data_IF_626857989964
#
_entry.id   IF_626857989964
#
_cell.length_a   1.000
_cell.length_b   1.000
_cell.length_c   1.000
_cell.angle_alpha   90.00
_cell.angle_beta   90.00
_cell.angle_gamma   90.00
#
_symmetry.space_group_name_H-M   'P 1'
#
loop_
_entity.id
_entity.type
_entity.pdbx_description
1 polymer ?
#
# COMPACT_ATOMS: atom_id res chain seq x y z
N UNK A 1 14.35 -9.88 -9.72
CA UNK A 1 13.32 -10.49 -10.70
C UNK A 1 12.65 -9.53 -11.67
N UNK A 2 12.65 -8.28 -11.17
CA UNK A 2 12.01 -7.19 -12.16
C UNK A 2 11.80 -7.08 -13.09
N UNK A 3 13.12 -7.81 -13.79
CA UNK A 3 14.01 -6.95 -15.35
C UNK A 3 13.70 -7.75 -16.20
N UNK A 4 12.93 -8.97 -15.96
CA UNK A 4 12.50 -10.05 -17.11
C UNK A 4 11.40 -9.19 -17.53
N UNK A 5 10.15 -9.04 -17.02
CA UNK A 5 8.44 -9.08 -17.05
C UNK A 5 8.42 -7.02 -17.14
N UNK A 6 8.01 -6.91 -18.28
CA UNK A 6 7.59 -5.47 -18.47
C UNK A 6 6.06 -5.19 -17.96
N UNK A 7 5.86 -4.97 -16.79
CA UNK A 7 4.32 -4.54 -16.21
C UNK A 7 3.96 -3.22 -16.58
N UNK A 8 2.97 -3.20 -16.86
CA UNK A 8 2.01 -2.15 -16.90
C UNK A 8 2.04 -1.21 -15.27
N UNK A 9 1.82 -2.15 -14.68
CA UNK A 9 1.11 -1.96 -12.88
C UNK A 9 2.06 -2.32 -11.97
N UNK A 10 2.90 -1.58 -11.16
CA UNK A 10 2.95 -2.90 -9.83
C UNK A 10 2.53 -1.94 -8.71
N UNK A 11 2.21 -2.87 -7.60
CA UNK A 11 1.74 -2.32 -6.36
C UNK A 11 2.72 -3.21 -5.62
N UNK A 12 3.02 -2.56 -4.79
CA UNK A 12 3.56 -2.77 -4.03
C UNK A 12 3.21 -2.92 -2.75
N UNK A 13 3.30 -4.14 -1.85
CA UNK A 13 2.35 -4.78 -0.31
C UNK A 13 3.53 -4.75 0.63
N UNK A 14 3.64 -3.51 1.94
CA UNK A 14 4.59 -3.43 3.06
C UNK A 14 3.17 -3.53 3.90
N UNK A 15 4.20 -3.09 5.33
CA UNK A 15 3.65 -2.52 6.61
C UNK A 15 3.30 -1.20 6.83
N UNK A 16 3.13 -0.97 8.00
CA UNK A 16 3.11 0.35 8.31
C UNK A 16 2.92 0.81 9.78
N UNK A 17 3.29 1.63 10.52
CA UNK A 17 3.08 1.72 11.90
C UNK A 17 1.77 2.03 12.70
N UNK A 18 0.80 1.11 13.00
CA UNK A 18 -0.08 1.29 14.09
C UNK A 18 -0.03 2.01 15.06
N UNK A 19 -0.57 2.37 15.65
CA UNK A 19 -0.67 3.59 17.24
C UNK A 19 0.08 3.36 17.90
N UNK A 20 1.44 3.74 17.75
CA UNK A 20 2.65 3.46 19.07
C UNK A 20 2.86 4.69 19.37
N UNK A 21 3.11 5.38 20.54
CA UNK A 21 3.63 6.63 20.96
C UNK A 21 4.74 6.80 20.22
N UNK A 22 4.55 7.07 19.01
CA UNK A 22 5.71 7.46 17.90
C UNK A 22 6.11 9.06 17.52
N UNK A 23 6.59 9.62 18.18
CA UNK A 23 6.07 11.20 17.70
C UNK A 23 6.75 11.41 16.34
N UNK A 24 7.54 10.52 15.57
CA UNK A 24 8.33 10.87 14.54
C UNK A 24 7.71 10.28 13.29
N UNK A 25 6.38 9.25 13.47
CA UNK A 25 5.88 8.77 12.17
C UNK A 25 4.14 8.72 12.48
N UNK A 26 3.37 9.17 11.29
CA UNK A 26 2.31 9.16 11.05
C UNK A 26 1.37 7.76 11.66
N UNK A 27 0.25 7.46 12.17
CA UNK A 27 0.20 5.89 12.57
C UNK A 27 -1.21 5.83 12.37
N UNK A 28 -1.59 4.35 11.89
CA UNK A 28 -2.89 4.08 11.43
C UNK A 28 -3.14 3.01 12.34
N UNK A 29 -4.93 2.51 12.65
CA UNK A 29 -5.51 2.15 13.33
C UNK A 29 -5.62 0.26 12.98
N UNK A 30 -5.31 -0.45 14.02
CA UNK A 30 -5.46 -1.64 13.81
C UNK A 30 -6.71 -1.81 13.81
N UNK A 31 -7.58 -2.34 12.95
CA UNK A 31 -9.18 -3.53 12.04
C UNK A 31 -9.83 -2.10 11.34
N UNK A 32 -9.33 -0.63 10.95
CA UNK A 32 -9.59 0.26 10.22
C UNK A 32 -8.74 0.20 9.06
N UNK A 33 -8.64 -1.44 8.32
CA UNK A 33 -8.38 -1.92 6.71
C UNK A 33 -6.91 -1.23 6.46
N UNK A 34 -6.57 -1.37 5.28
CA UNK A 34 -5.55 -1.48 4.56
C UNK A 34 -5.34 0.43 4.47
N UNK A 35 -3.77 0.60 4.56
CA UNK A 35 -3.36 1.86 4.37
C UNK A 35 -2.82 2.33 3.25
N UNK A 36 -3.49 2.98 2.24
CA UNK A 36 -3.14 3.13 1.00
C UNK A 36 -2.80 4.36 0.64
N UNK A 37 -1.05 4.54 0.40
CA UNK A 37 -0.25 5.77 0.13
C UNK A 37 -0.81 6.51 -1.16
N UNK A 38 -0.03 7.62 -1.00
CA UNK A 38 -0.59 8.61 -1.65
C UNK A 38 0.87 9.73 -1.60
N UNK A 39 1.93 10.21 -2.81
CA UNK A 39 2.95 11.05 -3.08
C UNK A 39 3.92 10.84 -4.00
N UNK A 40 5.16 11.09 -3.41
CA UNK A 40 6.25 11.30 -4.52
C UNK A 40 6.40 9.94 -5.10
N UNK A 41 6.12 8.58 -4.29
CA UNK A 41 6.18 7.22 -5.11
C UNK A 41 5.35 6.97 -5.58
N UNK A 42 4.29 7.62 -5.35
CA UNK A 42 2.89 6.52 -6.49
C UNK A 42 2.47 7.42 -6.99
N UNK A 43 1.97 6.56 -8.26
CA UNK A 43 1.38 7.27 -9.74
C UNK A 43 -0.37 7.30 -9.06
N UNK A 44 -0.44 8.91 -9.28
CA UNK A 44 -1.73 9.70 -8.86
C UNK A 44 -3.07 8.78 -9.33
N UNK A 45 -3.01 8.44 -10.71
CA UNK A 45 -4.23 7.20 -11.34
C UNK A 45 -4.28 6.19 -10.83
N UNK A 46 -3.06 5.14 -10.53
CA UNK A 46 -3.36 4.32 -9.59
C UNK A 46 -3.75 4.43 -8.11
N UNK A 47 -3.37 5.69 -7.14
CA UNK A 47 -3.77 6.04 -5.83
C UNK A 47 -5.61 6.14 -6.18
N UNK A 48 -6.03 6.99 -7.15
CA UNK A 48 -7.51 6.89 -7.76
C UNK A 48 -7.79 5.68 -7.62
N UNK A 49 -7.53 5.05 -8.43
CA UNK A 49 -8.19 3.49 -9.13
C UNK A 49 -8.43 2.69 -7.87
N UNK A 50 -6.83 2.70 -7.17
CA UNK A 50 -7.09 1.77 -5.69
C UNK A 50 -8.58 2.34 -4.56
N UNK A 51 -8.21 3.66 -4.75
CA UNK A 51 -9.44 4.04 -3.68
C UNK A 51 -10.85 4.20 -4.38
N UNK A 52 -11.00 4.41 -5.82
CA UNK A 52 -12.37 4.14 -6.30
C UNK A 52 -12.70 2.51 -5.84
N UNK A 53 -11.90 1.60 -6.39
CA UNK A 53 -12.20 0.18 -5.95
C UNK A 53 -12.36 -0.37 -4.54
N UNK A 54 -12.03 0.53 -3.44
CA UNK A 54 -12.35 0.31 -2.50
C UNK A 54 -13.63 0.84 -1.93
N UNK A 55 -13.46 1.72 -2.70
CA UNK A 55 -15.16 2.54 -2.18
C UNK A 55 -16.36 1.79 -2.63
N UNK A 56 -16.11 1.36 -3.78
CA UNK A 56 -17.06 0.57 -5.01
C UNK A 56 -17.30 -0.84 -3.91
N UNK A 57 -16.42 -1.10 -3.64
CA UNK A 57 -16.55 -2.69 -2.93
C UNK A 57 -16.54 -2.63 -1.27
N UNK A 58 -17.22 -1.33 -0.47
CA UNK A 58 -17.14 -1.28 0.78
C UNK A 58 -16.08 -1.67 1.19
N UNK A 59 -15.02 -1.60 0.85
CA UNK A 59 -13.65 -2.12 2.40
C UNK A 59 -13.43 -0.40 2.48
N UNK A 60 -12.86 -0.33 4.00
CA UNK A 60 -12.64 0.60 4.40
C UNK A 60 -11.07 0.73 3.94
N UNK A 61 -10.60 1.75 4.18
CA UNK A 61 -8.89 1.77 3.96
C UNK A 61 -8.60 3.47 4.79
N UNK A 62 -7.71 3.37 4.75
CA UNK A 62 -6.72 4.81 5.53
C UNK A 62 -6.08 5.37 4.70
N UNK A 63 -5.28 6.22 5.04
CA UNK A 63 -4.74 6.88 3.82
C UNK A 63 -3.50 7.45 4.46
N UNK A 64 -2.24 7.46 3.60
CA UNK A 64 -0.84 7.67 4.30
C UNK A 64 -0.09 8.88 3.28
N UNK A 65 0.28 9.59 3.60
CA UNK A 65 0.54 10.72 3.19
C UNK A 65 2.26 10.96 3.13
N UNK A 66 2.98 10.34 1.25
CA UNK A 66 4.22 10.26 1.40
C UNK A 66 4.48 11.30 0.47
N UNK A 67 5.01 12.24 1.36
CA UNK A 67 6.01 13.23 0.28
C UNK A 67 7.12 13.05 -0.07
N UNK A 68 7.81 11.97 0.44
CA UNK A 68 9.21 12.28 -0.38
C UNK A 68 9.23 10.58 -0.10
N UNK A 69 10.69 10.09 0.19
CA UNK A 69 10.84 8.60 -0.04
C UNK A 69 9.54 7.57 1.01
N UNK A 70 8.92 6.76 0.63
CA UNK A 70 8.14 5.90 1.44
C UNK A 70 9.06 4.77 2.05
N UNK A 71 10.34 4.58 2.03
CA UNK A 71 11.27 3.69 2.54
C UNK A 71 11.28 1.97 2.38
N UNK A 72 10.02 2.13 1.28
CA UNK A 72 9.96 0.46 0.39
C UNK A 72 10.22 0.31 -0.83
N UNK A 73 10.00 -0.99 -1.50
CA UNK A 73 10.44 -1.39 -3.19
C UNK A 73 9.47 -0.03 -3.45
N UNK A 74 8.98 0.90 -3.32
CA UNK A 74 8.32 1.77 -4.27
C UNK A 74 8.62 2.51 -4.57
N UNK A 75 9.85 3.07 -3.83
CA UNK A 75 10.72 4.09 -4.35
C UNK A 75 11.33 3.74 -5.75
N UNK A 76 11.70 2.59 -5.69
CA UNK A 76 12.69 2.10 -6.82
C UNK A 76 11.67 1.40 -7.97
N UNK A 77 10.90 0.88 -8.35
CA UNK A 77 10.31 0.18 -8.67
C UNK A 77 9.18 1.68 -9.18
N UNK A 78 8.89 2.46 -8.72
CA UNK A 78 8.00 3.37 -9.89
C UNK A 78 9.05 4.17 -10.98
N UNK A 79 10.71 4.03 -10.39
CA UNK A 79 11.44 4.32 -11.72
C UNK A 79 12.01 3.64 -12.33
N UNK A 80 11.67 2.01 -12.30
CA UNK A 80 12.05 1.02 -13.03
C UNK A 80 11.86 1.44 -14.77
N UNK A 81 12.64 1.12 -15.46
CA UNK A 81 12.32 1.19 -17.50
C UNK A 81 12.07 2.45 -18.11
N UNK A 82 10.77 2.85 -18.15
CA UNK A 82 10.38 3.56 -18.57
C UNK A 82 9.24 4.52 -17.31
N UNK A 83 9.63 4.02 -16.37
CA UNK A 83 8.38 4.64 -15.70
C UNK A 83 7.13 3.59 -14.99
N UNK A 84 7.26 2.57 -14.20
CA UNK A 84 6.24 1.87 -13.73
C UNK A 84 4.88 2.34 -12.97
N UNK A 85 3.88 2.46 -13.26
CA UNK A 85 2.94 2.25 -12.71
C UNK A 85 2.78 2.29 -11.39
N UNK A 86 2.83 2.45 -10.22
CA UNK A 86 3.03 2.33 -8.73
C UNK A 86 2.14 3.04 -7.91
N UNK A 87 1.51 1.88 -7.12
CA UNK A 87 0.71 1.60 -5.82
C UNK A 87 1.58 1.20 -4.79
N UNK A 88 1.03 1.38 -3.52
CA UNK A 88 1.41 1.29 -2.23
C UNK A 88 0.09 0.68 -1.60
N UNK A 89 0.20 -0.26 -0.84
CA UNK A 89 -0.59 -0.88 0.06
C UNK A 89 -0.11 -1.46 1.47
N UNK A 90 -0.11 -0.80 2.44
CA UNK A 90 0.40 -1.31 3.36
C UNK A 90 -0.64 -1.68 4.56
N UNK A 91 0.23 -2.95 5.23
CA UNK A 91 -1.29 -2.94 6.27
C UNK A 91 0.04 -2.57 8.00
N UNK A 92 -1.19 -2.24 8.76
CA UNK A 92 -0.82 -1.27 10.14
C UNK A 92 -0.57 -2.60 11.16
N UNK A 93 0.44 -2.45 11.71
CA UNK A 93 1.28 -3.21 12.76
C UNK A 93 1.86 -2.70 13.52
N UNK A 94 1.74 -3.88 14.98
CA UNK A 94 2.60 -3.17 16.02
C UNK A 94 4.07 -3.63 15.96
N UNK A 95 4.87 -3.39 16.77
CA UNK A 95 6.48 -3.83 17.07
C UNK A 95 7.16 -4.42 15.93
N UNK A 96 6.97 -2.89 14.99
CA UNK A 96 8.02 -2.69 13.55
C UNK A 96 8.87 -3.24 13.68
N UNK A 97 10.23 -4.11 13.18
CA UNK A 97 11.40 -5.09 13.26
C UNK A 97 11.95 -5.30 14.41
N UNK A 98 10.64 -5.98 15.63
CA UNK A 98 10.83 -6.68 16.50
C UNK A 98 10.85 -8.23 16.35
N UNK A 99 11.25 -8.89 17.19
CA UNK A 99 10.77 -10.27 16.98
C UNK A 99 9.53 -11.33 17.07
N UNK A 100 8.52 -9.89 17.70
CA UNK A 100 7.17 -10.07 17.78
C UNK A 100 6.70 -9.10 17.02
N UNK A 101 6.05 -9.25 15.93
CA UNK A 101 5.19 -7.90 15.15
C UNK A 101 3.57 -8.10 15.10
N UNK A 102 2.86 -7.54 15.46
CA UNK A 102 1.20 -7.99 15.87
C UNK A 102 0.43 -7.52 14.61
N UNK A 103 -0.67 -7.92 13.93
CA UNK A 103 -1.55 -7.29 12.90
C UNK A 103 -2.41 -7.93 13.25
N UNK A 104 -3.83 -6.83 12.55
CA UNK A 104 -5.67 -7.34 12.64
C UNK A 104 -5.46 -8.41 11.14
N UNK A 105 -6.10 -9.87 11.25
CA UNK A 105 -6.54 -10.33 10.85
C UNK A 105 -7.18 -9.91 9.77
N UNK A 106 -8.39 -9.04 9.76
CA UNK A 106 -9.22 -8.33 9.40
C UNK A 106 -8.67 -7.05 8.56
N UNK A 107 -7.28 -6.54 8.80
CA UNK A 107 -6.68 -5.96 8.10
C UNK A 107 -5.93 -6.94 6.87
N UNK A 108 -5.92 -7.93 7.22
CA UNK A 108 -5.09 -8.94 6.18
C UNK A 108 -5.94 -9.09 5.31
N UNK A 109 -6.75 -9.83 5.64
CA UNK A 109 -8.26 -10.15 4.49
C UNK A 109 -8.66 -9.01 3.79
N UNK A 110 -8.87 -7.52 4.07
CA UNK A 110 -9.08 -6.79 3.29
C UNK A 110 -7.92 -6.02 2.34
N UNK A 111 -6.70 -6.39 2.80
CA UNK A 111 -5.95 -6.46 1.97
C UNK A 111 -5.80 -7.11 0.61
N UNK A 112 -6.12 -8.51 1.36
CA UNK A 112 -6.11 -9.09 0.06
C UNK A 112 -6.84 -9.16 -1.00
N UNK A 113 -8.32 -8.90 -0.52
CA UNK A 113 -9.37 -8.27 -1.25
C UNK A 113 -9.55 -7.56 -2.18
N UNK A 114 -8.48 -6.66 -1.69
CA UNK A 114 -8.50 -4.79 -2.51
C UNK A 114 -7.47 -5.08 -3.73
N UNK A 115 -6.65 -6.09 -2.99
CA UNK A 115 -5.30 -6.66 -4.47
C UNK A 115 -6.24 -7.14 -4.95
N UNK A 116 -7.09 -8.48 -4.59
CA UNK A 116 -7.44 -9.72 -5.98
C UNK A 116 -8.69 -8.27 -7.14
N UNK A 117 -9.39 -8.04 -6.10
CA UNK A 117 -10.28 -6.83 -7.19
C UNK A 117 -9.26 -5.66 -8.13
N UNK A 118 -8.43 -5.32 -7.70
CA UNK A 118 -7.17 -4.91 -8.41
C UNK A 118 -6.98 -5.40 -9.18
N UNK A 119 -6.24 -6.79 -9.59
CA UNK A 119 -5.53 -7.54 -10.26
C UNK A 119 -6.75 -8.12 -11.37
N UNK A 120 -8.20 -8.02 -10.90
CA UNK A 120 -8.95 -8.41 -11.61
C UNK A 120 -9.75 -7.50 -12.86
N UNK A 121 -9.42 -6.13 -12.21
CA UNK A 121 -10.09 -5.06 -12.88
C UNK A 121 -8.49 -4.17 -13.69
N UNK A 122 -7.65 -4.40 -13.35
CA UNK A 122 -6.07 -3.45 -13.90
C UNK A 122 -5.96 -4.56 -15.50
N UNK A 123 -6.05 -3.84 -16.21
CA UNK A 123 -5.78 -3.68 -17.78
C UNK A 123 -7.06 -4.05 -18.20
N UNK A 124 -7.79 -3.94 -17.77
CA UNK A 124 -9.36 -3.57 -19.16
C UNK A 124 -9.41 -1.97 -19.29
#
# INVERSE_FOLDING_TARGET
MSYEVNPDYAIVVDVTFASENNPNFETYKLGDGPVVAVGAPITPSVFEQISSLAQENNIQCQIEAVPGSSGTEADVVQLARNGIKTGLISIPLLNMHSPVETVSIQDIDYTARLLAIFASKAGR
#
